data_IF_614786361657
#
_entry.id   IF_614786361657
#
_cell.length_a   1.000
_cell.length_b   1.000
_cell.length_c   1.000
_cell.angle_alpha   90.00
_cell.angle_beta   90.00
_cell.angle_gamma   90.00
#
_symmetry.space_group_name_H-M   'P 1'
#
loop_
_entity.id
_entity.type
_entity.pdbx_description
1 polymer ?
#
# COMPACT_ATOMS: atom_id res chain seq x y z
N UNK A 1 18.86 52.37 2.34
CA UNK A 1 18.70 52.97 0.86
C UNK A 1 18.90 52.43 -0.41
N UNK A 2 17.79 52.13 -0.55
CA UNK A 2 17.83 51.55 -2.04
C UNK A 2 17.33 50.77 -2.80
N UNK A 3 16.09 50.93 -3.07
CA UNK A 3 14.82 50.55 -3.78
C UNK A 3 15.50 50.29 -4.93
N UNK A 4 15.38 48.61 -5.48
CA UNK A 4 14.97 48.31 -6.81
C UNK A 4 14.27 47.59 -7.35
N UNK A 5 13.59 48.22 -7.77
CA UNK A 5 12.28 47.78 -8.68
C UNK A 5 12.81 47.23 -9.87
N UNK A 6 12.18 46.07 -9.95
CA UNK A 6 12.30 45.12 -11.06
C UNK A 6 11.06 44.61 -12.02
N UNK A 7 10.18 45.32 -12.83
CA UNK A 7 9.15 44.85 -13.70
C UNK A 7 9.75 43.74 -14.40
N UNK A 8 8.90 43.00 -14.33
CA UNK A 8 8.77 42.01 -15.78
C UNK A 8 7.80 41.09 -16.33
N UNK A 9 6.73 41.72 -16.83
CA UNK A 9 6.58 41.40 -18.25
C UNK A 9 5.60 40.14 -18.61
N UNK A 10 4.46 40.37 -18.67
CA UNK A 10 3.37 39.02 -19.19
C UNK A 10 4.28 38.87 -20.32
N UNK A 11 4.34 37.40 -20.83
CA UNK A 11 3.88 36.97 -21.86
C UNK A 11 3.16 36.09 -22.15
N UNK A 12 1.87 36.22 -21.93
CA UNK A 12 0.66 35.59 -22.93
C UNK A 12 0.59 35.14 -24.68
N UNK A 13 0.86 33.75 -24.02
CA UNK A 13 0.85 32.51 -25.21
C UNK A 13 -0.18 31.96 -25.14
N UNK A 14 -1.16 32.13 -26.07
CA UNK A 14 -2.47 31.49 -25.68
C UNK A 14 -2.47 30.56 -26.99
N UNK A 15 -1.93 29.24 -26.92
CA UNK A 15 -1.95 27.89 -28.16
C UNK A 15 -3.50 27.49 -28.16
N UNK A 16 -4.42 28.53 -29.36
CA UNK A 16 -5.73 27.31 -28.90
C UNK A 16 -5.75 26.30 -30.20
N UNK A 17 -5.16 24.92 -29.31
CA UNK A 17 -5.15 24.04 -31.05
C UNK A 17 -6.29 23.25 -30.61
N UNK A 18 -7.68 23.51 -31.52
CA UNK A 18 -8.36 23.34 -31.46
C UNK A 18 -8.65 21.66 -32.57
N UNK A 19 -7.82 20.57 -31.97
CA UNK A 19 -8.39 19.58 -32.40
C UNK A 19 -9.61 18.42 -32.47
N UNK A 20 -10.51 19.18 -33.50
CA UNK A 20 -11.27 18.25 -34.16
C UNK A 20 -10.76 16.82 -33.76
N UNK A 21 -11.42 16.11 -32.59
CA UNK A 21 -11.90 14.80 -32.41
C UNK A 21 -12.96 14.10 -33.12
N UNK A 22 -12.85 13.74 -34.28
CA UNK A 22 -13.64 13.11 -35.19
C UNK A 22 -13.87 11.96 -34.67
N UNK A 23 -15.42 11.59 -34.03
CA UNK A 23 -15.69 10.29 -33.06
C UNK A 23 -15.68 9.37 -33.73
N UNK A 24 -14.83 8.18 -34.11
CA UNK A 24 -15.04 7.03 -34.97
C UNK A 24 -16.95 6.72 -34.35
N UNK A 25 -17.61 6.21 -35.01
CA UNK A 25 -18.83 5.71 -35.44
C UNK A 25 -18.81 4.43 -34.67
N UNK A 26 -18.44 4.35 -33.94
CA UNK A 26 -18.64 2.48 -33.54
C UNK A 26 -20.01 2.06 -33.31
N UNK A 27 -20.41 1.59 -34.70
CA UNK A 27 -21.21 0.81 -35.52
C UNK A 27 -21.02 -0.32 -34.28
N UNK A 28 -21.51 -0.87 -33.43
CA UNK A 28 -21.94 -1.89 -32.65
C UNK A 28 -22.19 -2.95 -33.86
N UNK A 29 -21.43 -3.43 -34.47
CA UNK A 29 -22.05 -4.79 -35.37
C UNK A 29 -22.53 -5.89 -34.06
N UNK A 30 -23.51 -6.08 -34.44
CA UNK A 30 -24.08 -7.19 -33.28
C UNK A 30 -23.77 -8.29 -33.83
N UNK A 31 -22.67 -8.74 -33.77
CA UNK A 31 -22.36 -10.07 -34.19
C UNK A 31 -22.13 -11.05 -33.23
N UNK A 32 -23.02 -11.53 -32.57
CA UNK A 32 -22.46 -12.87 -32.15
C UNK A 32 -21.59 -13.81 -32.21
N UNK A 33 -20.55 -13.39 -31.58
CA UNK A 33 -19.69 -13.87 -31.24
C UNK A 33 -20.48 -14.91 -30.22
N UNK A 34 -21.27 -16.22 -30.44
CA UNK A 34 -21.46 -17.13 -29.94
C UNK A 34 -20.10 -18.13 -29.76
N UNK A 35 -18.99 -18.01 -29.17
CA UNK A 35 -17.66 -18.37 -28.64
C UNK A 35 -17.07 -17.80 -27.41
N UNK A 36 -18.07 -17.95 -26.71
CA UNK A 36 -17.55 -17.81 -25.42
C UNK A 36 -17.19 -19.61 -25.01
N UNK A 37 -15.21 -19.33 -25.36
CA UNK A 37 -14.69 -20.08 -24.90
C UNK A 37 -14.06 -20.07 -23.66
N UNK A 38 -15.13 -20.06 -22.90
CA UNK A 38 -14.89 -19.89 -21.21
C UNK A 38 -13.67 -21.03 -21.67
N UNK A 39 -12.58 -19.95 -21.28
CA UNK A 39 -11.06 -20.28 -20.53
C UNK A 39 -11.58 -20.59 -19.67
N UNK A 40 -11.57 -21.89 -19.26
CA UNK A 40 -11.25 -22.28 -17.47
C UNK A 40 -9.83 -22.10 -17.56
N UNK A 41 -9.63 -21.39 -16.54
CA UNK A 41 -8.28 -21.00 -16.07
C UNK A 41 -8.70 -22.45 -15.05
N UNK A 42 -7.70 -23.68 -15.79
CA UNK A 42 -7.67 -24.29 -15.00
C UNK A 42 -6.84 -23.78 -13.92
N UNK A 43 -7.04 -23.60 -13.33
CA UNK A 43 -6.67 -23.95 -11.61
C UNK A 43 -5.17 -24.77 -12.08
N UNK A 44 -4.43 -24.64 -12.04
CA UNK A 44 -2.83 -25.69 -12.30
C UNK A 44 -3.18 -26.33 -10.77
N UNK A 45 -3.60 -27.31 -10.42
CA UNK A 45 -3.46 -27.88 -8.80
C UNK A 45 -2.14 -28.34 -8.50
N UNK A 46 -1.21 -28.15 -8.77
CA UNK A 46 -0.29 -27.84 -8.43
C UNK A 46 0.96 -27.01 -7.65
N UNK A 47 0.46 -25.69 -8.07
CA UNK A 47 0.84 -24.37 -7.57
C UNK A 47 -0.64 -23.79 -7.26
N UNK A 48 -0.06 -23.34 -5.93
CA UNK A 48 -1.30 -22.59 -5.20
C UNK A 48 -0.93 -20.78 -6.03
N UNK A 49 -1.77 -20.44 -6.25
CA UNK A 49 -1.80 -18.72 -6.96
C UNK A 49 -0.57 -18.16 -5.70
N UNK A 50 -0.02 -17.19 -6.48
CA UNK A 50 1.36 -16.48 -5.28
C UNK A 50 0.79 -15.78 -4.27
N UNK A 51 -0.37 -15.06 -4.82
CA UNK A 51 -1.02 -14.66 -3.52
C UNK A 51 -2.19 -15.68 -2.50
N UNK A 52 -1.70 -16.76 -2.70
CA UNK A 52 -1.93 -17.85 -1.30
C UNK A 52 -1.22 -18.02 -0.77
N UNK A 53 0.07 -18.00 -1.56
CA UNK A 53 1.27 -18.09 -0.81
C UNK A 53 1.91 -17.34 0.15
N UNK A 54 1.67 -16.05 -0.46
CA UNK A 54 1.74 -14.60 0.16
C UNK A 54 0.75 -15.05 1.69
N UNK A 55 -0.21 -15.14 1.79
CA UNK A 55 -1.38 -15.49 3.06
C UNK A 55 -0.83 -16.33 3.68
N UNK A 56 -0.50 -17.52 3.36
CA UNK A 56 0.23 -18.68 4.06
C UNK A 56 1.30 -18.35 5.20
N UNK A 57 2.75 -17.63 4.37
CA UNK A 57 3.68 -17.03 4.54
C UNK A 57 3.39 -15.80 5.85
N UNK A 58 2.17 -14.93 5.52
CA UNK A 58 1.65 -13.46 6.63
C UNK A 58 1.62 -14.16 7.94
N UNK A 59 0.90 -16.02 7.85
CA UNK A 59 0.04 -16.69 8.83
C UNK A 59 1.36 -17.14 10.17
N UNK A 60 2.44 -17.73 9.15
CA UNK A 60 3.80 -18.23 9.74
C UNK A 60 4.78 -17.07 10.75
N UNK A 61 4.78 -16.24 10.05
CA UNK A 61 5.58 -15.05 11.04
C UNK A 61 5.47 -14.81 11.96
N UNK A 62 6.12 -15.36 12.95
CA UNK A 62 6.51 -15.15 14.16
C UNK A 62 7.20 -14.02 14.88
N UNK A 63 6.97 -12.98 14.86
CA UNK A 63 7.74 -11.71 15.62
C UNK A 63 9.00 -11.56 16.13
N UNK A 64 8.47 -12.33 17.56
CA UNK A 64 10.30 -12.61 18.52
C UNK A 64 10.56 -13.55 18.23
N UNK A 65 11.10 -14.74 16.62
CA UNK A 65 11.53 -15.24 16.60
C UNK A 65 12.62 -14.75 14.97
N UNK A 66 11.42 -14.37 14.23
CA UNK A 66 12.00 -13.83 12.50
C UNK A 66 12.38 -12.44 12.82
N UNK A 67 11.88 -11.73 13.56
CA UNK A 67 12.00 -9.97 13.50
C UNK A 67 13.81 -9.55 14.31
N UNK A 68 14.00 -8.50 13.97
CA UNK A 68 14.79 -8.08 14.68
C UNK A 68 14.37 -6.41 15.26
N UNK A 69 14.87 -6.03 16.32
CA UNK A 69 14.93 -4.71 16.69
C UNK A 69 15.82 -3.90 15.65
N UNK A 70 15.24 -2.68 15.59
CA UNK A 70 16.23 -2.14 14.86
C UNK A 70 15.95 -2.47 13.20
N UNK A 71 15.17 -3.35 12.62
CA UNK A 71 14.84 -3.76 11.30
C UNK A 71 13.83 -2.84 10.81
N UNK A 72 13.75 -2.83 9.51
CA UNK A 72 12.36 -2.17 8.77
C UNK A 72 11.45 -3.43 9.23
N UNK A 73 10.23 -2.58 9.31
CA UNK A 73 8.79 -3.60 9.33
C UNK A 73 8.57 -4.13 7.80
N UNK A 74 8.43 -5.75 7.98
CA UNK A 74 7.88 -6.01 6.49
C UNK A 74 6.80 -5.44 5.88
N UNK A 75 7.00 -5.10 4.64
CA UNK A 75 5.80 -4.68 3.87
C UNK A 75 4.33 -5.61 4.54
N UNK A 76 3.07 -5.11 4.49
CA UNK A 76 2.18 -5.80 4.58
C UNK A 76 1.63 -6.08 6.11
N UNK A 77 2.48 -6.07 7.21
CA UNK A 77 2.15 -5.73 8.32
C UNK A 77 1.97 -3.85 9.02
N UNK A 78 2.34 -2.91 8.44
CA UNK A 78 2.09 -1.69 8.75
C UNK A 78 0.68 -1.27 8.16
N UNK A 79 -0.58 -2.40 8.19
CA UNK A 79 -1.70 -2.20 8.13
C UNK A 79 -1.86 -1.68 9.19
N UNK A 80 -3.34 -0.28 9.05
CA UNK A 80 -4.44 -0.51 10.73
C UNK A 80 -4.90 -1.63 11.08
N UNK A 81 -5.15 -2.90 10.90
CA UNK A 81 -5.59 -3.97 11.49
C UNK A 81 -4.76 -4.66 12.28
N UNK A 82 -3.66 -3.93 12.19
CA UNK A 82 -2.45 -4.91 13.26
C UNK A 82 -1.96 -4.09 14.00
N UNK A 83 -2.56 -2.67 14.19
CA UNK A 83 -2.23 -1.86 14.72
C UNK A 83 -2.80 -2.16 16.43
N UNK A 84 -2.72 -2.51 17.47
CA UNK A 84 -3.04 -2.51 18.73
C UNK A 84 -4.14 -1.12 19.28
N UNK A 85 -5.46 -1.81 19.69
CA UNK A 85 -6.08 -0.54 20.11
C UNK A 85 -5.93 -0.06 21.66
N UNK A 86 -6.31 1.09 22.15
CA UNK A 86 -6.42 2.02 23.19
C UNK A 86 -6.41 0.81 23.83
N UNK A 87 -7.65 -0.19 24.30
CA UNK A 87 -7.96 -1.06 25.64
C UNK A 87 -6.58 -1.86 25.74
N UNK A 88 -6.06 -2.67 25.16
CA UNK A 88 -4.96 -3.30 25.03
C UNK A 88 -3.40 -2.65 24.98
N UNK A 89 -3.69 -1.40 23.86
CA UNK A 89 -2.26 -0.49 24.68
C UNK A 89 -1.98 -0.48 26.17
N UNK A 90 -3.29 -0.32 27.14
CA UNK A 90 -2.90 -0.33 28.71
C UNK A 90 -2.51 -0.96 29.47
N UNK A 91 -2.08 -2.28 28.50
CA UNK A 91 -1.63 -3.16 29.23
C UNK A 91 -0.27 -3.34 28.68
N UNK A 92 0.52 -2.69 28.03
CA UNK A 92 1.76 -2.79 27.55
C UNK A 92 2.63 -1.20 27.74
N UNK A 93 3.71 -1.94 27.33
CA UNK A 93 4.58 -0.26 28.33
C UNK A 93 3.91 0.44 27.48
N UNK A 94 4.28 1.70 28.16
CA UNK A 94 3.76 3.10 27.49
C UNK A 94 4.83 3.69 25.94
N UNK A 95 4.17 4.20 25.02
CA UNK A 95 4.42 4.38 24.08
C UNK A 95 4.86 5.80 24.16
N UNK A 96 6.15 6.34 23.53
CA UNK A 96 7.04 7.52 23.32
C UNK A 96 6.02 8.38 21.55
N UNK A 97 6.88 9.78 21.37
CA UNK A 97 5.75 10.45 20.21
C UNK A 97 6.50 9.46 19.20
N UNK A 98 5.58 9.09 18.01
CA UNK A 98 5.51 8.57 17.01
C UNK A 98 5.42 7.26 17.33
N UNK A 99 5.58 6.46 18.12
CA UNK A 99 5.42 5.09 18.63
C UNK A 99 4.05 4.39 18.54
N UNK A 100 3.97 3.32 18.32
CA UNK A 100 2.83 2.46 17.75
C UNK A 100 2.88 0.70 18.55
N UNK A 101 2.19 0.61 18.89
CA UNK A 101 1.86 -0.74 19.20
C UNK A 101 0.93 -1.44 18.12
N UNK A 102 1.56 -2.61 17.41
CA UNK A 102 1.14 -3.67 16.60
C UNK A 102 1.23 -4.78 17.22
N UNK A 103 0.06 -6.26 16.40
CA UNK A 103 -0.32 -7.46 17.14
C UNK A 103 0.17 -8.41 16.00
N UNK A 104 0.56 -8.65 16.19
CA UNK A 104 1.14 -9.59 14.51
C UNK A 104 1.21 -11.56 15.18
N UNK A 105 0.57 -12.46 14.74
CA UNK A 105 0.50 -13.89 15.11
C UNK A 105 0.70 -13.92 16.41
N UNK A 106 -0.14 -13.32 17.62
CA UNK A 106 0.28 -12.96 18.94
C UNK A 106 0.91 -12.47 19.69
N UNK A 107 2.21 -12.11 18.49
CA UNK A 107 3.36 -10.80 19.37
C UNK A 107 2.92 -9.09 19.15
N UNK A 108 3.51 -8.84 20.26
CA UNK A 108 3.53 -7.51 20.50
C UNK A 108 4.98 -6.64 19.90
N UNK A 109 4.52 -5.74 19.10
CA UNK A 109 6.03 -5.04 17.88
C UNK A 109 5.37 -3.68 18.13
N UNK A 110 6.57 -2.84 19.23
CA UNK A 110 6.52 -1.88 19.10
C UNK A 110 7.60 -1.34 17.74
N UNK A 111 6.96 0.32 17.13
CA UNK A 111 6.94 0.78 16.05
C UNK A 111 7.21 2.29 15.97
N UNK A 112 8.47 2.78 15.46
CA UNK A 112 8.18 3.81 14.89
C UNK A 112 7.51 4.16 13.32
N UNK A 113 6.60 4.99 13.57
CA UNK A 113 5.58 5.27 12.15
C UNK A 113 6.26 6.00 11.88
N UNK A 114 7.22 7.14 11.79
CA UNK A 114 8.35 7.44 10.94
C UNK A 114 9.18 7.03 10.27
N UNK A 115 9.92 6.17 11.01
CA UNK A 115 11.22 5.40 10.18
C UNK A 115 10.77 3.80 9.82
N UNK A 116 9.41 3.33 10.48
CA UNK A 116 8.82 2.17 9.99
C UNK A 116 10.11 0.61 11.10
N UNK A 117 10.52 1.83 11.55
CA UNK A 117 11.87 0.74 12.74
C UNK A 117 10.82 -0.14 13.45
N UNK A 118 11.69 -1.32 13.90
CA UNK A 118 10.94 -1.59 14.90
C UNK A 118 11.93 -1.07 16.22
N UNK A 119 11.25 -1.25 17.12
CA UNK A 119 11.69 -0.95 18.34
C UNK A 119 11.91 -1.76 19.40
N UNK A 120 11.13 -2.41 19.60
CA UNK A 120 10.76 -3.43 20.48
C UNK A 120 10.15 -4.60 19.92
N UNK A 121 9.88 -5.63 20.59
CA UNK A 121 9.11 -7.07 20.40
C UNK A 121 9.28 -7.64 21.58
N UNK A 122 7.61 -8.15 22.24
CA UNK A 122 7.05 -8.72 23.03
C UNK A 122 6.44 -10.01 22.23
N UNK A 123 6.45 -11.17 22.53
CA UNK A 123 6.10 -12.52 22.68
C UNK A 123 5.66 -13.29 23.67
#
# INVERSE_FOLDING_TARGET
>A
MKKLLSTLALSLSAIMATSAMAAPDHRYDDRRHQGSTAYKHQANPRHPAQWEQKRYDQKRVNPSRDWRVGQNLPRGYDANRYKVSDREAHRLPNTGRYQQWYKVNGDYVLINERTQRIIRIIG
#
